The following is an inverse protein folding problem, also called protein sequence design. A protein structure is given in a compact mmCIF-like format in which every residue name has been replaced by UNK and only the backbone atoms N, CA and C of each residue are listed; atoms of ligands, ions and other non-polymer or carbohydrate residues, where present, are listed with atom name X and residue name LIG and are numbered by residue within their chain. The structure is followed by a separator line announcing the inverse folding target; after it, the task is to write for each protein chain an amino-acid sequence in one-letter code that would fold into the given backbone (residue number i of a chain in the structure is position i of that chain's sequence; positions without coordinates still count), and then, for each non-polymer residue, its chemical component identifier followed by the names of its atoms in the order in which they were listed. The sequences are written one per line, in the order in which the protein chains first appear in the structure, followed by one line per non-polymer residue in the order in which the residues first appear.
data_IF_399657741838
#
_entry.id   IF_399657741838
#
_cell.length_a   1.000
_cell.length_b   1.000
_cell.length_c   1.000
_cell.angle_alpha   90.00
_cell.angle_beta   90.00
_cell.angle_gamma   90.00
#
_symmetry.space_group_name_H-M   'P 1'
#
loop_
_entity.id
_entity.type
_entity.pdbx_description
1 polymer ?
#
# COMPACT_ATOMS: atom_id res chain seq x y z
N UNK A 1 -4.70 -4.69 28.65
CA UNK A 1 -4.02 -4.31 27.35
C UNK A 1 -3.18 -4.94 26.89
N UNK A 2 -2.27 -6.26 28.07
CA UNK A 2 -1.52 -7.28 27.78
C UNK A 2 -2.37 -8.55 26.91
N UNK A 3 -3.15 -9.01 27.56
CA UNK A 3 -3.96 -9.81 26.86
C UNK A 3 -4.20 -10.59 25.60
N UNK A 4 -4.16 -9.46 24.25
CA UNK A 4 -4.33 -9.94 23.20
C UNK A 4 -2.81 -10.04 22.27
N UNK A 5 -2.35 -9.35 23.00
CA UNK A 5 -0.38 -9.64 22.25
C UNK A 5 -0.44 -11.26 21.94
N UNK A 6 -0.75 -12.10 22.70
CA UNK A 6 -0.23 -13.45 22.69
C UNK A 6 -0.95 -14.42 21.61
N UNK A 7 -1.93 -13.88 21.38
CA UNK A 7 -3.20 -14.33 20.34
C UNK A 7 -2.82 -14.40 18.58
N UNK A 8 -2.47 -12.86 18.54
CA UNK A 8 -2.14 -12.47 17.50
C UNK A 8 -1.34 -13.41 16.51
N UNK A 9 -1.65 -14.04 15.50
CA UNK A 9 -0.92 -14.59 14.87
C UNK A 9 -0.88 -13.86 13.41
N UNK A 10 0.83 -13.95 12.94
CA UNK A 10 0.79 -12.28 11.96
C UNK A 10 1.89 -13.71 10.81
N UNK A 11 1.68 -13.71 9.82
CA UNK A 11 2.26 -14.09 8.52
C UNK A 11 2.43 -13.11 7.20
N UNK A 12 3.28 -13.11 6.41
CA UNK A 12 3.86 -12.03 5.27
C UNK A 12 4.51 -12.28 4.36
N UNK A 13 4.16 -12.05 3.32
CA UNK A 13 5.44 -12.18 2.47
C UNK A 13 5.37 -11.07 1.32
N UNK A 14 6.53 -11.06 0.46
CA UNK A 14 6.44 -9.98 -0.28
C UNK A 14 7.73 -10.46 -1.82
N UNK A 15 6.96 -10.30 -3.13
CA UNK A 15 7.79 -10.98 -4.13
C UNK A 15 7.52 -9.75 -5.18
N UNK A 16 8.47 -9.39 -5.90
CA UNK A 16 9.15 -8.62 -6.96
C UNK A 16 7.87 -9.43 -8.56
N UNK A 17 7.98 -8.49 -9.08
CA UNK A 17 6.99 -9.21 -10.32
C UNK A 17 8.18 -9.86 -11.32
N UNK A 18 8.32 -11.27 -11.73
CA UNK A 18 8.82 -11.64 -12.51
C UNK A 18 8.86 -12.20 -14.30
N UNK A 19 8.78 -10.90 -14.53
CA UNK A 19 8.68 -10.57 -16.13
C UNK A 19 10.08 -9.89 -16.50
N UNK A 20 10.34 -9.18 -15.34
CA UNK A 20 11.29 -8.40 -15.89
C UNK A 20 12.91 -8.76 -14.64
N UNK A 21 13.98 -8.73 -15.58
CA UNK A 21 14.74 -9.68 -14.53
C UNK A 21 15.50 -8.72 -13.61
N UNK A 22 15.42 -7.39 -14.02
CA UNK A 22 16.00 -6.54 -13.68
C UNK A 22 15.33 -5.06 -12.61
N UNK A 23 13.75 -5.32 -12.92
CA UNK A 23 12.98 -4.51 -11.83
C UNK A 23 12.92 -5.26 -10.60
N UNK A 24 13.40 -4.34 -9.49
CA UNK A 24 13.84 -4.52 -8.23
C UNK A 24 12.10 -4.40 -7.41
N UNK A 25 12.32 -5.23 -6.31
CA UNK A 25 10.57 -4.55 -5.56
C UNK A 25 10.38 -3.20 -5.13
N UNK A 26 9.33 -2.84 -5.73
CA UNK A 26 8.91 -1.35 -5.49
C UNK A 26 8.44 -0.98 -4.14
N UNK A 27 7.54 -2.62 -3.48
CA UNK A 27 7.26 -2.49 -2.28
C UNK A 27 7.33 -2.41 -1.56
N UNK A 28 6.75 -2.17 -0.15
CA UNK A 28 7.52 -2.04 1.06
C UNK A 28 6.57 -2.74 2.02
N UNK A 29 7.01 -2.94 3.22
CA UNK A 29 6.21 -3.86 4.20
C UNK A 29 6.47 -3.69 5.49
N UNK A 30 5.88 -3.42 6.68
CA UNK A 30 6.51 -3.50 7.92
C UNK A 30 5.68 -3.83 9.28
N UNK A 31 5.75 -4.91 9.90
CA UNK A 31 5.26 -5.60 10.61
C UNK A 31 6.11 -5.40 12.05
N UNK A 32 5.14 -4.58 12.80
CA UNK A 32 5.60 -4.46 14.59
C UNK A 32 4.77 -5.05 15.34
N UNK A 33 4.66 -6.44 15.46
CA UNK A 33 3.61 -7.09 16.57
C UNK A 33 3.52 -6.47 17.73
N UNK A 34 4.30 -6.27 18.20
CA UNK A 34 4.83 -5.42 19.44
C UNK A 34 4.16 -3.97 19.52
N UNK A 35 4.52 -3.26 18.92
CA UNK A 35 3.44 -1.70 19.12
C UNK A 35 1.92 -1.97 17.96
N UNK A 36 2.14 -3.53 17.74
CA UNK A 36 0.70 -3.58 16.82
C UNK A 36 0.69 -2.31 15.76
N UNK A 37 1.63 -1.97 15.03
CA UNK A 37 2.03 -1.39 13.37
C UNK A 37 2.33 -2.20 12.21
N UNK A 38 1.00 -2.12 11.39
CA UNK A 38 1.30 -2.81 10.16
C UNK A 38 1.16 -2.15 8.74
N UNK A 39 2.21 -1.72 7.99
CA UNK A 39 2.04 -1.34 6.82
C UNK A 39 2.94 -1.69 5.81
N UNK A 40 2.04 -1.46 4.36
CA UNK A 40 1.82 -1.93 3.14
C UNK A 40 1.96 -0.57 2.14
N UNK A 41 3.07 -0.45 1.35
CA UNK A 41 3.18 0.66 0.37
C UNK A 41 3.29 -0.14 -0.80
N UNK A 42 2.82 0.21 -1.88
CA UNK A 42 3.05 0.08 -3.26
C UNK A 42 3.69 1.31 -3.92
N UNK A 43 5.02 0.84 -4.61
CA UNK A 43 5.94 1.68 -5.61
C UNK A 43 4.88 2.28 -6.47
N UNK A 44 4.66 3.33 -7.08
CA UNK A 44 4.47 3.63 -8.16
C UNK A 44 5.24 3.17 -9.49
N UNK A 45 5.15 2.17 -10.22
CA UNK A 45 6.06 1.36 -11.28
C UNK A 45 6.22 2.37 -13.07
N UNK A 46 7.59 3.19 -12.87
CA UNK A 46 7.65 3.45 -13.80
C UNK A 46 7.56 2.81 -14.99
N UNK A 47 7.06 3.56 -16.77
CA UNK A 47 6.99 3.38 -17.62
C UNK A 47 8.06 2.52 -18.42
N UNK A 48 7.51 1.52 -19.39
CA UNK A 48 8.76 1.05 -19.82
C UNK A 48 9.50 1.67 -20.72
N UNK A 49 10.98 1.48 -20.96
CA UNK A 49 11.98 2.73 -21.35
C UNK A 49 12.64 2.96 -20.59
N UNK A 50 12.10 3.46 -19.42
CA UNK A 50 12.64 3.97 -18.48
C UNK A 50 13.81 3.55 -17.34
N UNK A 51 13.55 1.92 -17.35
CA UNK A 51 14.77 1.29 -16.43
C UNK A 51 15.81 0.66 -16.72
N UNK A 52 15.78 0.62 -18.66
CA UNK A 52 16.67 0.67 -19.14
C UNK A 52 18.74 1.76 -18.67
N UNK A 53 17.75 2.58 -17.94
CA UNK A 53 19.22 3.54 -17.62
C UNK A 53 19.07 3.95 -15.91
N UNK A 54 18.31 3.09 -15.22
CA UNK A 54 18.09 3.31 -13.68
C UNK A 54 19.42 2.29 -13.40
N UNK A 55 20.25 2.48 -11.83
CA UNK A 55 21.19 1.81 -11.41
C UNK A 55 19.95 0.82 -10.46
N UNK A 56 20.49 -0.30 -9.82
CA UNK A 56 19.88 -0.85 -9.56
C UNK A 56 18.83 -0.63 -8.20
N UNK A 57 18.66 0.20 -8.17
CA UNK A 57 17.75 0.62 -7.11
C UNK A 57 16.56 1.69 -7.95
N UNK A 58 15.44 1.28 -7.72
CA UNK A 58 14.11 1.86 -8.74
C UNK A 58 13.97 3.48 -7.71
N UNK A 59 13.66 4.21 -8.22
CA UNK A 59 13.29 5.79 -7.22
C UNK A 59 12.63 5.53 -6.48
N UNK A 60 11.26 4.82 -7.34
CA UNK A 60 9.81 4.31 -6.03
C UNK A 60 9.97 3.93 -5.19
N UNK A 61 11.18 2.79 -4.83
CA UNK A 61 11.60 1.78 -3.89
C UNK A 61 12.10 2.96 -2.78
N UNK A 62 13.20 3.77 -3.13
CA UNK A 62 13.95 4.66 -2.88
C UNK A 62 12.67 5.81 -1.95
N UNK A 63 11.75 5.93 -2.60
CA UNK A 63 11.14 6.79 -1.87
C UNK A 63 9.74 6.19 -1.36
N UNK A 64 9.78 4.70 -1.18
CA UNK A 64 8.83 3.80 -0.58
C UNK A 64 9.75 3.64 0.69
N UNK A 65 11.01 3.38 0.64
CA UNK A 65 12.15 3.37 2.31
C UNK A 65 11.85 4.59 2.92
N UNK A 66 12.23 5.67 2.29
CA UNK A 66 12.17 7.36 2.92
C UNK A 66 11.02 6.85 3.77
N UNK A 67 9.48 7.26 3.18
CA UNK A 67 8.46 7.31 3.48
C UNK A 67 8.22 6.46 4.78
N UNK A 68 8.52 4.89 4.30
CA UNK A 68 8.39 3.65 5.57
C UNK A 68 8.68 3.93 7.10
N UNK A 69 10.41 4.56 6.57
CA UNK A 69 11.14 5.05 7.86
C UNK A 69 10.63 5.90 8.77
N UNK A 70 10.42 7.14 7.85
CA UNK A 70 9.78 8.30 8.38
C UNK A 70 8.22 7.79 8.98
N UNK A 71 7.17 7.60 8.64
CA UNK A 71 6.02 7.29 9.19
C UNK A 71 6.26 5.84 10.46
N UNK A 72 6.97 5.15 10.12
CA UNK A 72 7.68 4.22 11.71
C UNK A 72 8.19 5.02 12.55
N UNK A 73 9.12 5.77 12.46
CA UNK A 73 9.63 6.27 13.52
C UNK A 73 8.50 7.68 14.36
N UNK A 74 7.42 7.96 13.30
CA UNK A 74 6.85 9.26 13.98
C UNK A 74 5.77 8.64 15.12
N UNK A 75 5.31 7.28 14.40
CA UNK A 75 4.26 6.39 14.96
C UNK A 75 5.04 6.05 16.45
N UNK A 76 6.13 5.71 16.52
CA UNK A 76 6.73 5.06 17.61
C UNK A 76 6.56 5.96 18.70
N UNK A 77 7.64 7.30 17.98
CA UNK A 77 7.71 8.70 19.21
C UNK A 77 6.03 8.59 20.09
N UNK A 78 5.27 8.81 18.97
CA UNK A 78 3.68 8.92 19.82
C UNK A 78 2.92 8.24 19.88
N UNK A 79 3.09 6.91 20.07
CA UNK A 79 2.62 5.68 20.22
C UNK A 79 1.07 5.80 21.98
N UNK A 80 2.00 6.95 22.55
CA UNK A 80 1.18 7.65 23.85
C UNK A 80 0.31 8.42 23.59
N UNK A 81 0.21 9.35 22.71
CA UNK A 81 -0.77 9.63 22.53
C UNK A 81 -2.27 9.07 22.15
N UNK A 82 -3.29 9.94 22.81
CA UNK A 82 -4.84 9.04 22.73
C UNK A 82 -5.15 8.83 21.20
N UNK A 83 -5.30 9.86 20.17
CA UNK A 83 -5.71 9.56 19.10
C UNK A 83 -4.98 9.04 17.89
N UNK A 84 -4.85 7.80 18.18
CA UNK A 84 -4.66 7.06 16.37
C UNK A 84 -4.81 7.53 15.61
N UNK A 85 -5.96 8.86 14.55
CA UNK A 85 -6.04 9.56 13.82
C UNK A 85 -4.96 10.51 13.89
N UNK A 86 -4.65 11.40 14.68
CA UNK A 86 -3.71 12.26 14.55
C UNK A 86 -2.38 11.91 13.87
N UNK A 87 -1.74 10.84 14.81
CA UNK A 87 -1.04 10.06 14.84
C UNK A 87 -0.55 9.47 13.21
N UNK A 88 -1.40 9.41 13.07
CA UNK A 88 -1.44 8.67 11.10
C UNK A 88 -1.60 9.72 10.40
N UNK A 89 -2.25 10.87 10.46
CA UNK A 89 -2.42 11.75 9.85
C UNK A 89 -1.03 12.49 9.78
N UNK A 90 -0.51 12.45 10.79
CA UNK A 90 1.41 13.45 10.80
C UNK A 90 2.24 12.82 10.35
N UNK A 91 1.97 11.82 10.91
CA UNK A 91 3.17 10.55 10.63
C UNK A 91 3.14 10.56 9.03
N UNK A 92 2.30 10.64 7.91
CA UNK A 92 2.16 10.40 6.83
C UNK A 92 2.34 11.86 6.07
N UNK A 93 1.99 13.03 6.93
CA UNK A 93 2.17 14.21 6.17
C UNK A 93 4.21 14.76 6.84
N UNK A 94 4.65 14.12 7.37
CA UNK A 94 5.72 14.71 7.65
C UNK A 94 6.68 13.80 6.89
N UNK A 95 6.36 12.06 6.35
CA UNK A 95 6.90 11.74 5.96
C UNK A 95 6.81 11.97 4.23
N UNK A 96 5.71 12.83 3.75
CA UNK A 96 5.68 13.45 2.58
C UNK A 96 6.39 14.23 2.28
N UNK A 97 7.03 15.33 2.99
CA UNK A 97 7.48 16.63 3.22
C UNK A 97 8.80 15.75 3.13
N UNK A 98 9.19 14.98 3.76
CA UNK A 98 10.37 13.94 3.29
C UNK A 98 10.93 13.77 2.05
N UNK A 99 9.60 13.31 1.41
CA UNK A 99 10.05 13.01 -0.22
C UNK A 99 9.81 14.18 -0.82
N UNK A 100 9.40 15.34 -0.49
CA UNK A 100 9.46 17.07 -1.18
C UNK A 100 10.79 17.22 -1.21
N UNK A 101 11.65 17.02 0.43
CA UNK A 101 12.95 17.61 0.57
C UNK A 101 14.28 16.00 -0.32
N UNK A 102 13.36 15.21 -0.51
CA UNK A 102 14.50 13.91 -1.66
C UNK A 102 14.29 14.48 -2.60
N UNK A 103 13.19 14.78 -3.76
CA UNK A 103 13.20 15.41 -4.66
C UNK A 103 13.72 16.38 -5.18
N UNK A 104 13.70 18.07 -4.30
CA UNK A 104 14.62 18.77 -4.09
C UNK A 104 16.14 18.41 -4.72
N UNK A 105 16.59 17.50 -3.27
CA UNK A 105 18.12 17.24 -3.41
C UNK A 105 18.27 16.45 -4.94
N UNK A 106 17.61 16.15 -5.11
CA UNK A 106 17.59 15.57 -6.44
C UNK A 106 17.74 15.56 -7.67
N UNK A 107 17.14 17.03 -7.86
CA UNK A 107 16.57 17.48 -8.86
C UNK A 107 15.16 16.82 -10.02
N UNK A 108 14.71 15.86 -9.04
CA UNK A 108 13.36 14.98 -10.15
C UNK A 108 12.43 16.21 -10.49
N UNK A 109 12.44 17.12 -10.46
CA UNK A 109 11.03 18.05 -10.61
C UNK A 109 11.69 18.13 -12.23
N UNK A 110 12.77 17.92 -12.76
CA UNK A 110 12.99 17.73 -14.33
C UNK A 110 12.97 16.49 -15.17
N UNK A 111 12.48 15.40 -14.45
CA UNK A 111 11.43 14.51 -14.85
C UNK A 111 10.32 14.46 -15.37
N UNK A 112 10.05 13.76 -16.15
CA UNK A 112 8.68 13.53 -16.87
C UNK A 112 7.88 12.30 -15.72
N UNK A 113 8.24 11.91 -15.27
CA UNK A 113 7.62 11.14 -14.08
C UNK A 113 8.13 11.21 -12.74
N UNK A 114 7.81 11.56 -11.78
CA UNK A 114 8.00 11.69 -9.69
C UNK A 114 7.88 10.38 -9.63
N UNK A 115 8.76 9.64 -8.86
CA UNK A 115 9.00 8.47 -7.83
C UNK A 115 7.75 8.96 -7.00
N UNK A 116 7.12 7.86 -6.85
CA UNK A 116 6.17 7.75 -6.08
C UNK A 116 5.47 6.50 -5.30
N UNK A 117 4.82 6.63 -3.76
CA UNK A 117 4.51 5.33 -3.14
C UNK A 117 2.88 5.72 -2.83
N UNK A 118 2.13 4.86 -2.44
CA UNK A 118 1.06 4.39 -1.99
C UNK A 118 0.83 3.46 -0.66
N UNK A 119 -0.42 3.34 -0.10
CA UNK A 119 -0.63 2.14 0.43
C UNK A 119 -1.49 2.15 1.38
N UNK A 120 -1.88 1.27 2.75
CA UNK A 120 -1.94 1.11 3.95
C UNK A 120 -1.07 0.99 5.24
N UNK A 121 -1.44 2.33 5.83
CA UNK A 121 -0.63 2.56 7.17
C UNK A 121 -1.62 2.50 8.60
N UNK A 122 -1.03 1.47 9.25
CA UNK A 122 -2.01 1.07 10.34
C UNK A 122 -1.76 1.33 11.72
N UNK A 123 -2.32 1.20 12.82
CA UNK A 123 -2.06 0.91 13.85
C UNK A 123 -3.33 0.06 14.83
N UNK A 124 -2.94 -1.01 15.69
CA UNK A 124 -4.11 -1.77 16.49
C UNK A 124 -3.91 -1.31 17.70
N UNK A 125 -5.03 -0.92 18.01
CA UNK A 125 -5.03 -0.31 19.32
C UNK A 125 -6.41 -1.33 20.12
N UNK A 126 -6.30 -2.16 21.37
CA UNK A 126 -7.00 -3.37 21.80
C UNK A 126 -7.47 -4.15 20.22
N UNK A 127 -8.89 -3.73 20.43
CA UNK A 127 -9.43 -4.86 19.15
C UNK A 127 -9.34 -3.68 17.54
N UNK A 128 -8.90 -2.68 18.27
CA UNK A 128 -9.70 -1.45 16.89
C UNK A 128 -8.31 -1.16 16.34
N UNK A 129 -8.48 -1.78 14.44
CA UNK A 129 -7.39 -1.36 13.97
C UNK A 129 -7.87 0.19 13.49
N UNK A 130 -6.76 0.99 13.38
CA UNK A 130 -6.73 2.28 12.94
C UNK A 130 -5.83 2.47 11.40
N UNK A 131 -6.42 2.76 10.49
CA UNK A 131 -5.64 3.21 9.13
C UNK A 131 -6.25 4.50 8.76
N UNK A 132 -4.64 4.92 7.59
CA UNK A 132 -5.15 5.39 6.63
C UNK A 132 -4.70 4.92 5.56
N UNK A 133 -5.62 5.32 4.12
CA UNK A 133 -4.96 4.46 3.03
C UNK A 133 -4.76 5.52 2.19
N UNK A 134 -4.19 5.20 0.72
CA UNK A 134 -3.79 6.19 0.00
C UNK A 134 -3.39 5.17 -1.39
N UNK A 135 -4.19 5.44 -2.68
CA UNK A 135 -4.09 4.81 -3.38
C UNK A 135 -4.76 3.78 -3.63
N UNK A 136 -4.49 2.68 -4.38
CA UNK A 136 -4.94 1.01 -4.64
C UNK A 136 -4.69 -0.32 -3.94
N UNK A 137 -4.11 -0.12 -2.82
CA UNK A 137 -3.70 -0.97 -1.73
C UNK A 137 -5.23 -1.31 -1.53
N UNK A 138 -4.91 -2.62 -0.98
CA UNK A 138 -6.60 -3.14 -0.35
C UNK A 138 -6.54 -3.99 0.94
N UNK A 139 -7.61 -3.28 1.67
CA UNK A 139 -7.89 -4.69 2.96
C UNK A 139 -8.90 -5.37 2.22
N UNK A 140 -8.49 -6.64 3.31
CA UNK A 140 -9.83 -7.83 3.22
C UNK A 140 -9.82 -8.30 4.34
N UNK A 141 -11.08 -8.10 5.04
CA UNK A 141 -11.34 -8.66 6.59
C UNK A 141 -12.22 -10.08 6.09
N UNK A 142 -12.26 -11.23 6.53
CA UNK A 142 -12.82 -12.14 6.62
C UNK A 142 -13.80 -12.41 7.89
N UNK A 143 -14.79 -12.42 8.11
CA UNK A 143 -15.81 -12.47 9.43
C UNK A 143 -16.71 -13.63 8.96
N UNK A 144 -17.02 -14.15 9.68
CA UNK A 144 -18.04 -15.88 9.45
C UNK A 144 -17.77 -15.62 7.95
N UNK A 145 -17.01 -16.32 7.15
CA UNK A 145 -16.24 -17.03 5.68
C UNK A 145 -17.23 -15.30 4.95
N UNK A 146 -17.61 -14.60 5.30
CA UNK A 146 -18.28 -13.21 4.25
C UNK A 146 -17.16 -12.21 4.25
N UNK A 147 -16.53 -11.92 3.18
CA UNK A 147 -15.05 -11.09 2.81
C UNK A 147 -16.02 -9.31 2.73
N UNK A 148 -15.53 -8.20 3.57
CA UNK A 148 -15.34 -7.15 3.60
C UNK A 148 -14.00 -6.36 3.15
N UNK A 149 -14.41 -5.52 2.08
CA UNK A 149 -13.43 -5.06 1.08
C UNK A 149 -13.27 -3.91 1.91
N UNK A 150 -11.70 -2.94 1.87
CA UNK A 150 -11.52 -1.60 2.28
C UNK A 150 -10.39 -1.06 1.53
N UNK A 151 -9.99 0.27 2.08
CA UNK A 151 -8.79 0.59 1.29
C UNK A 151 -8.64 1.22 0.45
N UNK A 152 -9.20 0.61 -0.98
CA UNK A 152 -9.20 0.83 -2.20
C UNK A 152 -9.27 2.40 -2.33
N UNK A 153 -8.79 3.10 -2.76
CA UNK A 153 -9.69 4.17 -3.38
C UNK A 153 -10.62 4.41 -4.68
N UNK A 154 -11.60 4.56 -4.66
CA UNK A 154 -12.66 3.89 -5.70
C UNK A 154 -12.33 4.88 -7.18
N UNK A 155 -11.93 5.99 -6.93
CA UNK A 155 -11.35 6.59 -8.80
C UNK A 155 -10.40 5.55 -9.54
N UNK A 156 -9.51 4.94 -8.66
CA UNK A 156 -8.39 4.00 -9.32
C UNK A 156 -9.10 3.39 -10.58
N UNK A 157 -10.17 2.78 -10.61
CA UNK A 157 -11.22 1.93 -11.31
C UNK A 157 -11.27 2.63 -12.37
N UNK A 158 -11.64 4.22 -12.65
CA UNK A 158 -11.90 4.73 -13.81
C UNK A 158 -10.32 5.47 -14.34
N UNK A 159 -9.24 5.31 -13.99
CA UNK A 159 -8.13 5.55 -14.42
C UNK A 159 -7.75 3.89 -14.96
N UNK A 160 -7.75 2.72 -14.68
CA UNK A 160 -7.70 1.90 -15.14
C UNK A 160 -8.72 1.64 -16.52
N UNK A 161 -9.61 2.19 -16.67
CA UNK A 161 -10.43 2.16 -18.10
C UNK A 161 -9.75 3.20 -19.10
N UNK A 162 -8.93 4.07 -18.43
CA UNK A 162 -8.20 4.92 -19.65
C UNK A 162 -7.43 4.32 -20.33
N UNK A 163 -7.40 4.37 -22.18
CA UNK A 163 -6.56 4.12 -22.64
C UNK A 163 -5.17 4.62 -22.69
N UNK A 164 -5.20 5.70 -21.82
CA UNK A 164 -3.60 6.44 -21.56
C UNK A 164 -2.90 5.68 -21.22
N UNK A 165 -1.57 5.96 -21.92
CA UNK A 165 -0.37 5.50 -21.15
C UNK A 165 0.03 6.34 -19.71
N UNK A 166 0.83 5.13 -19.02
CA UNK A 166 1.02 5.39 -17.66
C UNK A 166 1.52 7.23 -17.37
N UNK A 167 2.38 7.34 -17.82
CA UNK A 167 3.22 8.77 -18.04
C UNK A 167 2.24 9.68 -18.14
N UNK A 168 0.96 9.64 -18.87
CA UNK A 168 0.03 9.87 -19.44
C UNK A 168 -1.36 10.53 -18.15
N UNK A 169 -1.17 8.86 -17.29
CA UNK A 169 -2.11 8.64 -16.48
C UNK A 169 -1.78 9.56 -15.03
N UNK A 170 -0.34 9.26 -15.34
CA UNK A 170 -0.01 10.13 -13.89
C UNK A 170 0.49 11.57 -14.26
N UNK A 171 0.56 12.25 -15.22
CA UNK A 171 0.73 13.50 -15.43
C UNK A 171 -0.93 13.64 -14.68
N UNK A 172 -1.94 13.42 -15.48
CA UNK A 172 -3.32 13.91 -15.55
C UNK A 172 -4.02 13.68 -14.54
N UNK A 173 -3.78 12.14 -14.14
CA UNK A 173 -4.48 11.74 -12.77
C UNK A 173 -4.16 11.61 -11.07
N UNK A 174 -2.82 12.03 -11.06
CA UNK A 174 -1.81 12.16 -9.56
C UNK A 174 -1.85 13.05 -9.19
N UNK A 175 -2.65 13.00 -8.04
CA UNK A 175 -2.78 14.30 -7.44
C UNK A 175 -3.25 15.30 -7.55
N UNK A 176 -4.71 15.36 -8.40
CA UNK A 176 -5.32 16.27 -9.20
C UNK A 176 -6.37 16.25 -8.32
N UNK A 177 -6.83 17.48 -7.33
CA UNK A 177 -8.51 17.04 -6.56
C UNK A 177 -9.22 18.25 -7.32
N UNK A 178 -8.92 18.36 -8.25
CA UNK A 178 -10.01 18.95 -9.46
C UNK A 178 -10.68 18.32 -10.20
N UNK A 179 -9.62 17.03 -10.70
CA UNK A 179 -10.18 15.69 -11.61
C UNK A 179 -10.49 14.38 -10.79
N UNK A 180 -11.99 14.55 -11.33
CA UNK A 180 -13.13 13.35 -10.15
C UNK A 180 -12.23 11.89 -10.90
N UNK A 181 -11.51 12.06 -11.62
CA UNK A 181 -10.48 10.79 -12.07
C UNK A 181 -9.47 10.40 -10.99
N UNK A 182 -9.01 11.35 -10.62
CA UNK A 182 -7.09 11.68 -9.69
C UNK A 182 -7.64 10.84 -8.79
N UNK A 183 -6.15 10.27 -8.29
CA UNK A 183 -5.56 9.35 -7.26
C UNK A 183 -4.91 9.37 -6.86
N UNK A 184 -4.46 9.58 -5.61
CA UNK A 184 -3.50 9.82 -4.46
C UNK A 184 -2.36 9.16 -4.39
N UNK A 185 -1.20 9.22 -4.54
CA UNK A 185 -0.36 9.16 -4.20
C UNK A 185 1.10 10.00 -3.59
N UNK A 186 2.03 9.24 -2.79
CA UNK A 186 3.07 9.95 -1.81
C UNK A 186 4.32 10.22 -2.90
N UNK A 187 4.00 11.68 -3.59
CA UNK A 187 5.16 12.59 -4.12
C UNK A 187 5.99 13.56 -3.30
N UNK A 188 5.67 14.19 -2.62
CA UNK A 188 6.08 15.22 -1.96
C UNK A 188 4.96 16.22 -2.08
N UNK A 189 4.01 16.11 -3.07
CA UNK A 189 3.00 17.57 -3.35
C UNK A 189 2.17 17.45 -1.77
N UNK A 190 2.46 18.83 -1.20
CA UNK A 190 0.89 18.51 -0.05
C UNK A 190 0.11 18.57 -0.73
N UNK A 191 -0.97 18.49 -1.55
CA UNK A 191 -2.19 18.26 -1.84
C UNK A 191 -2.59 16.89 -1.89
N UNK A 192 -1.40 15.81 -1.60
CA UNK A 192 -2.03 14.59 -1.57
C UNK A 192 -2.67 14.82 0.03
N UNK A 193 -2.82 15.14 0.66
CA UNK A 193 -3.50 15.07 2.30
C UNK A 193 -4.77 15.41 2.48
N UNK A 194 -5.30 15.87 1.00
CA UNK A 194 -6.55 16.06 1.04
C UNK A 194 -7.68 15.25 0.52
N UNK A 195 -6.66 13.75 -0.46
CA UNK A 195 -7.02 12.44 -0.58
C UNK A 195 -6.91 11.48 0.46
N UNK A 196 -6.11 11.46 1.63
CA UNK A 196 -6.14 10.63 2.61
C UNK A 196 -6.38 10.32 3.57
N UNK A 197 -7.51 9.02 3.59
CA UNK A 197 -8.33 8.70 3.60
C UNK A 197 -8.69 7.93 5.26
N UNK A 198 -8.74 8.46 6.13
CA UNK A 198 -8.87 7.36 7.92
C UNK A 198 -10.20 7.12 7.86
N UNK A 199 -9.83 5.58 8.53
CA UNK A 199 -11.20 4.97 9.24
C UNK A 199 -10.70 4.11 10.39
N UNK A 200 -11.13 3.00 10.62
CA UNK A 200 -11.16 2.11 11.79
C UNK A 200 -12.24 1.08 10.97
N UNK A 201 -11.36 -0.32 12.01
CA UNK A 201 -12.56 -1.76 12.05
C UNK A 201 -12.39 -2.41 13.18
N UNK A 202 -13.38 -2.60 13.74
CA UNK A 202 -13.37 -3.75 15.36
C UNK A 202 -13.16 -4.75 14.81
N UNK A 203 -12.38 -5.30 15.71
CA UNK A 203 -11.90 -6.81 15.27
C UNK A 203 -11.93 -7.74 15.79
N UNK A 204 -12.58 -8.82 15.82
CA UNK A 204 -13.54 -10.30 16.91
C UNK A 204 -12.40 -11.07 16.75
N UNK A 205 -12.84 -11.81 17.49
CA UNK A 205 -11.89 -13.37 17.90
C UNK A 205 -12.82 -13.92 16.46
N UNK A 206 -11.74 -14.71 15.91
CA UNK A 206 -11.84 -15.32 14.65
C UNK A 206 -11.58 -14.85 13.27
N UNK A 207 -11.24 -13.31 13.25
CA UNK A 207 -11.59 -12.53 12.19
C UNK A 207 -9.95 -13.03 11.32
N UNK A 208 -9.68 -12.99 10.22
CA UNK A 208 -8.64 -13.21 9.69
C UNK A 208 -8.73 -11.59 8.70
N UNK A 209 -7.68 -10.95 8.83
CA UNK A 209 -7.26 -9.55 7.95
C UNK A 209 -5.74 -9.39 7.11
N UNK A 210 -6.20 -8.93 5.88
CA UNK A 210 -5.02 -9.29 4.60
C UNK A 210 -5.05 -7.81 4.80
N UNK A 211 -3.72 -6.95 4.50
CA UNK A 211 -3.35 -5.91 3.92
C UNK A 211 -2.18 -6.19 2.63
N UNK A 212 -2.92 -5.84 1.55
CA UNK A 212 -1.51 -6.25 0.40
C UNK A 212 -1.62 -4.65 -0.51
N UNK A 213 -0.84 -5.46 -1.27
CA UNK A 213 -0.05 -4.03 -2.55
C UNK A 213 -1.42 -4.66 -3.41
N UNK A 214 -1.24 -3.69 -4.69
CA UNK A 214 -2.96 -3.94 -6.23
C UNK A 214 -2.17 -5.18 -6.57
N UNK A 215 -1.23 -5.47 -6.62
CA UNK A 215 -0.33 -6.95 -7.41
C UNK A 215 -1.36 -8.31 -6.95
N UNK A 216 -1.99 -8.19 -6.10
CA UNK A 216 -2.80 -9.35 -5.64
C UNK A 216 -4.37 -8.70 -5.08
N UNK A 217 -4.95 -7.73 -5.71
CA UNK A 217 -6.01 -7.54 -5.40
C UNK A 217 -7.06 -7.88 -5.79
N UNK A 218 -7.14 -8.56 -6.87
CA UNK A 218 -7.73 -9.12 -7.68
C UNK A 218 -8.04 -10.54 -7.38
N UNK A 219 -6.50 -11.48 -7.09
CA UNK A 219 -6.96 -12.50 -6.01
C UNK A 219 -7.75 -12.80 -4.80
N UNK A 220 -7.63 -11.38 -4.18
CA UNK A 220 -8.14 -11.56 -2.70
C UNK A 220 -9.84 -11.14 -2.79
N UNK A 221 -10.18 -10.34 -4.15
CA UNK A 221 -11.29 -10.30 -4.15
C UNK A 221 -12.01 -11.63 -4.77
N UNK A 222 -11.74 -12.03 -5.62
CA UNK A 222 -12.74 -13.03 -6.58
C UNK A 222 -12.34 -14.74 -5.98
N UNK A 223 -11.10 -14.94 -4.94
CA UNK A 223 -11.25 -16.27 -4.61
C UNK A 223 -12.45 -16.14 -3.23
N UNK A 224 -12.50 -17.22 -2.92
CA UNK A 224 -13.61 -17.33 -1.86
C UNK A 224 -13.03 -17.43 -0.49
N UNK A 225 -13.36 -16.99 0.55
CA UNK A 225 -12.97 -17.00 1.66
C UNK A 225 -12.39 -17.82 2.14
N UNK A 226 -13.18 -18.57 2.57
CA UNK A 226 -12.14 -20.43 3.06
C UNK A 226 -10.86 -20.48 2.07
N UNK A 227 -10.59 -20.54 0.98
CA UNK A 227 -9.42 -20.86 0.07
C UNK A 227 -8.54 -19.77 0.84
N UNK A 228 -8.82 -18.79 0.69
CA UNK A 228 -8.07 -17.18 1.37
C UNK A 228 -7.41 -17.77 2.96
N UNK A 229 -8.26 -18.56 3.76
CA UNK A 229 -8.25 -18.75 5.40
C UNK A 229 -7.03 -19.37 5.37
N UNK A 230 -6.87 -20.45 4.63
CA UNK A 230 -6.32 -21.73 4.53
C UNK A 230 -4.64 -21.90 3.86
N UNK A 231 -4.80 -20.91 3.26
CA UNK A 231 -3.24 -20.59 2.11
C UNK A 231 -2.55 -19.60 3.12
N UNK A 232 -1.23 -19.62 3.12
CA UNK A 232 -0.31 -18.85 3.53
C UNK A 232 -0.14 -17.86 2.57
N UNK A 233 0.50 -16.97 3.08
CA UNK A 233 1.13 -15.73 2.12
C UNK A 233 1.90 -15.81 1.13
N UNK A 234 2.83 -16.51 0.67
CA UNK A 234 3.57 -17.11 -0.03
C UNK A 234 2.64 -17.83 -0.85
N UNK A 235 1.79 -18.82 -0.61
CA UNK A 235 0.91 -19.63 -1.50
C UNK A 235 -0.21 -19.01 -2.09
N UNK A 236 -0.50 -17.59 -1.57
CA UNK A 236 -1.61 -16.38 -1.91
C UNK A 236 -0.60 -16.17 -3.46
N UNK A 237 0.39 -15.48 -2.77
CA UNK A 237 0.97 -14.51 -3.84
C UNK A 237 1.50 -15.49 -5.01
N UNK A 238 1.95 -17.15 -5.02
CA UNK A 238 1.90 -17.56 -6.38
C UNK A 238 0.60 -18.11 -6.61
N UNK A 239 -0.22 -18.53 -6.27
CA UNK A 239 -1.89 -18.67 -7.22
C UNK A 239 -2.19 -17.29 -7.52
N UNK A 240 -1.78 -15.90 -6.95
CA UNK A 240 -2.15 -14.55 -7.82
C UNK A 240 -1.57 -14.72 -9.46
N UNK A 241 -0.96 -15.53 -9.27
CA UNK A 241 -0.59 -15.10 -10.70
C UNK A 241 -1.20 -15.10 -12.16
N UNK A 242 -2.32 -16.34 -12.21
CA UNK A 242 -3.64 -16.40 -12.96
C UNK A 242 -4.22 -14.97 -13.32
N UNK A 243 -4.06 -14.00 -12.79
CA UNK A 243 -4.42 -12.60 -11.90
C UNK A 243 -4.14 -11.60 -13.15
N UNK A 244 -2.41 -11.42 -13.27
CA UNK A 244 -1.93 -10.78 -13.71
C UNK A 244 -1.98 -10.76 -15.76
N UNK A 245 -2.70 -11.26 -16.08
CA UNK A 245 -3.28 -11.30 -17.31
C UNK A 245 -4.97 -10.90 -17.55
N UNK A 246 -5.34 -10.55 -18.47
CA UNK A 246 -6.24 -10.19 -19.27
C UNK A 246 -7.13 -11.12 -19.03
N UNK A 247 -8.62 -11.29 -18.54
CA UNK A 247 -9.45 -9.99 -18.29
C UNK A 247 -8.97 -9.31 -17.02
N UNK A 248 -8.41 -9.81 -15.93
CA UNK A 248 -7.85 -8.88 -14.86
C UNK A 248 -6.73 -8.14 -14.81
N UNK A 249 -5.95 -8.17 -15.43
CA UNK A 249 -5.19 -6.77 -15.42
C UNK A 249 -4.08 -6.85 -16.96
N UNK A 250 -3.92 -5.88 -17.16
CA UNK A 250 -2.70 -5.25 -18.40
C UNK A 250 -1.50 -6.42 -18.24
N UNK A 251 -0.98 -6.07 -17.17
CA UNK A 251 0.48 -6.63 -16.38
C UNK A 251 0.62 -7.18 -14.71
N UNK A 252 1.83 -7.58 -14.95
CA UNK A 252 2.21 -8.14 -13.27
C UNK A 252 2.68 -7.27 -12.68
N UNK A 253 2.40 -7.16 -11.60
CA UNK A 253 2.91 -6.18 -10.21
C UNK A 253 3.65 -6.41 -9.38
N UNK A 254 4.23 -6.28 -8.77
CA UNK A 254 5.17 -6.06 -7.05
C UNK A 254 3.87 -7.03 -6.25
N UNK A 255 4.02 -7.88 -5.35
CA UNK A 255 3.18 -8.29 -4.65
C UNK A 255 3.64 -8.29 -3.05
N UNK A 256 2.90 -8.04 -2.48
CA UNK A 256 2.96 -7.52 -0.94
C UNK A 256 1.85 -7.60 0.03
N UNK A 257 1.86 -8.71 0.97
CA UNK A 257 0.66 -9.19 1.90
C UNK A 257 0.96 -9.98 3.22
N UNK A 258 0.14 -9.01 3.93
CA UNK A 258 -0.27 -9.16 5.21
C UNK A 258 -0.85 -9.88 5.85
N UNK A 259 -0.92 -11.41 6.83
CA UNK A 259 -2.38 -11.95 7.05
C UNK A 259 -2.19 -11.90 8.48
N UNK A 260 -3.07 -11.36 9.20
CA UNK A 260 -2.91 -11.31 10.80
C UNK A 260 -4.89 -12.25 11.12
N UNK A 261 -4.34 -13.22 12.00
CA UNK A 261 -5.44 -13.82 12.58
C UNK A 261 -5.63 -13.20 14.23
N UNK A 262 -6.44 -12.88 14.16
CA UNK A 262 -7.68 -12.18 15.41
C UNK A 262 -7.74 -13.63 16.38
#
# INVERSE_FOLDING_TARGET
MLLMKNTLHIEYATKPHGRELAKPNEDRLLVDKERGIFIVLDGVTRPHGEYEAAPFESAAGEVGDIFLNQVYSYICDHLSDPSPKIILEDAVRIANEKINKYRKLKSIDEWSFFPSTLGIISILRGKTLHYLCVGDCIGVLIRYNSKIIFGRELTVKAVDICQATKSERYALYCNHPENHLSYTVFNGDDVVMDGVQYSLIDLHEGDILFLASDGIADYLKYEKAIDLITKSPESIIEGSGRYDAPPFANYADDKTLIKLHF
#
